data_IF_321899656415
#
_entry.id   IF_321899656415
#
_cell.length_a   1.000
_cell.length_b   1.000
_cell.length_c   1.000
_cell.angle_alpha   90.00
_cell.angle_beta   90.00
_cell.angle_gamma   90.00
#
_symmetry.space_group_name_H-M   'P 1'
#
loop_
_entity.id
_entity.type
_entity.pdbx_description
1 polymer ?
#
# COMPACT_ATOMS: atom_id res chain seq x y z
N UNK A 1 -17.60 -32.80 4.65
CA UNK A 1 -15.95 -32.49 3.94
C UNK A 1 -15.75 -31.37 4.24
N UNK A 2 -14.74 -31.17 5.45
CA UNK A 2 -14.35 -29.85 5.37
C UNK A 2 -13.15 -29.57 4.19
N UNK A 3 -13.53 -28.91 3.39
CA UNK A 3 -12.72 -28.47 2.25
C UNK A 3 -11.81 -27.40 2.90
N UNK A 4 -10.08 -28.04 2.95
CA UNK A 4 -9.40 -27.42 3.59
C UNK A 4 -9.20 -25.90 2.40
N UNK A 5 -9.31 -24.68 3.56
CA UNK A 5 -9.09 -23.45 3.08
C UNK A 5 -7.78 -23.19 2.68
N UNK A 6 -7.44 -23.44 1.14
CA UNK A 6 -6.23 -23.32 0.38
C UNK A 6 -5.82 -22.23 0.62
N UNK A 7 -6.87 -21.13 0.24
CA UNK A 7 -6.50 -19.66 0.88
C UNK A 7 -7.27 -19.66 1.15
N UNK A 8 -7.39 -18.51 2.39
CA UNK A 8 -8.21 -17.93 3.21
C UNK A 8 -9.44 -16.71 2.06
N UNK A 9 -9.69 -17.10 1.15
CA UNK A 9 -10.55 -16.76 0.31
C UNK A 9 -11.86 -15.55 0.65
N UNK A 10 -12.17 -15.79 2.28
CA UNK A 10 -12.90 -14.86 3.15
C UNK A 10 -12.11 -13.50 3.12
N UNK A 11 -10.90 -13.31 2.70
CA UNK A 11 -10.33 -12.53 3.24
C UNK A 11 -10.53 -11.40 2.13
N UNK A 12 -11.01 -11.37 0.67
CA UNK A 12 -11.07 -10.89 -0.22
C UNK A 12 -13.00 -10.34 -0.16
N UNK A 13 -13.31 -10.94 0.64
CA UNK A 13 -14.88 -10.42 0.95
C UNK A 13 -14.86 -9.97 1.78
N UNK A 14 -14.38 -9.42 2.76
CA UNK A 14 -13.69 -8.75 3.75
C UNK A 14 -13.31 -7.42 3.45
N UNK A 15 -12.12 -7.60 2.65
CA UNK A 15 -11.83 -6.36 2.48
C UNK A 15 -12.28 -5.55 1.63
N UNK A 16 -13.34 -5.95 0.49
CA UNK A 16 -14.14 -5.66 -0.08
C UNK A 16 -14.97 -4.97 0.69
N UNK A 17 -16.00 -5.61 1.77
CA UNK A 17 -16.65 -5.12 2.66
C UNK A 17 -15.95 -3.90 3.45
N UNK A 18 -15.09 -4.18 3.85
CA UNK A 18 -13.91 -3.06 5.04
C UNK A 18 -13.94 -1.69 4.05
N UNK A 19 -13.71 -1.78 2.39
CA UNK A 19 -13.30 -0.70 1.95
C UNK A 19 -14.46 0.30 1.51
N UNK A 20 -15.70 -0.65 1.25
CA UNK A 20 -16.97 -0.01 0.82
C UNK A 20 -17.55 0.87 2.00
N UNK A 21 -17.61 0.63 3.48
CA UNK A 21 -17.54 0.96 4.73
C UNK A 21 -16.70 2.46 4.83
N UNK A 22 -15.52 1.84 4.62
CA UNK A 22 -14.71 3.40 5.19
C UNK A 22 -15.42 4.47 3.84
N UNK A 23 -15.56 4.15 2.47
CA UNK A 23 -15.85 5.13 1.48
C UNK A 23 -17.20 5.81 1.92
N UNK A 24 -18.35 4.79 2.27
CA UNK A 24 -19.36 5.59 3.07
C UNK A 24 -19.77 6.42 4.07
N UNK A 25 -18.62 5.47 5.51
CA UNK A 25 -18.07 6.59 6.37
C UNK A 25 -17.50 7.63 5.90
N UNK A 26 -16.89 8.10 4.81
CA UNK A 26 -15.80 9.26 4.31
C UNK A 26 -16.95 10.12 3.46
N UNK A 27 -17.59 9.66 3.20
CA UNK A 27 -18.84 10.43 2.33
C UNK A 27 -19.88 11.10 3.17
N UNK A 28 -20.36 9.96 4.35
CA UNK A 28 -21.28 10.87 5.31
C UNK A 28 -20.64 11.78 5.84
N UNK A 29 -19.12 11.44 6.22
CA UNK A 29 -18.62 12.88 7.20
C UNK A 29 -18.30 13.86 6.43
N UNK A 30 -18.16 13.91 4.99
CA UNK A 30 -18.20 15.12 4.19
C UNK A 30 -19.53 15.72 4.00
N UNK A 31 -20.64 14.86 3.82
CA UNK A 31 -21.91 15.59 4.13
C UNK A 31 -22.52 16.53 5.01
N UNK A 32 -22.10 15.63 6.49
CA UNK A 32 -22.13 16.77 7.78
C UNK A 32 -20.93 18.13 7.78
N UNK A 33 -20.07 17.83 7.01
CA UNK A 33 -19.50 19.53 6.99
C UNK A 33 -20.27 19.83 6.25
N UNK A 34 -20.50 19.19 5.04
CA UNK A 34 -20.69 20.12 4.26
C UNK A 34 -22.20 20.90 4.76
N UNK A 35 -23.11 20.63 5.19
CA UNK A 35 -24.31 20.70 6.37
C UNK A 35 -23.95 22.03 6.89
N UNK A 36 -23.14 21.91 7.81
CA UNK A 36 -22.43 23.00 8.95
C UNK A 36 -22.26 24.02 7.72
N UNK A 37 -21.30 23.99 6.97
CA UNK A 37 -21.34 25.25 6.14
C UNK A 37 -22.28 25.69 5.58
N UNK A 38 -23.44 25.16 4.95
CA UNK A 38 -24.22 25.63 4.59
C UNK A 38 -25.15 25.99 5.56
N UNK A 39 -25.26 25.50 6.89
CA UNK A 39 -25.74 26.05 7.94
C UNK A 39 -25.11 27.82 8.33
N UNK A 40 -23.77 28.06 8.23
CA UNK A 40 -23.47 28.87 8.63
C UNK A 40 -23.43 30.14 7.64
N UNK A 41 -23.55 29.40 6.21
CA UNK A 41 -24.38 30.14 4.82
C UNK A 41 -25.59 31.10 5.21
N UNK A 42 -26.20 30.27 5.64
CA UNK A 42 -27.78 30.25 5.99
C UNK A 42 -27.84 32.22 7.04
N UNK A 43 -27.37 31.51 8.20
CA UNK A 43 -27.20 31.98 8.78
C UNK A 43 -26.51 33.75 9.09
N UNK A 44 -25.42 33.35 8.52
CA UNK A 44 -24.96 35.01 7.66
C UNK A 44 -25.63 35.68 7.00
N UNK A 45 -26.42 35.07 6.13
CA UNK A 45 -27.13 35.74 5.32
C UNK A 45 -28.71 36.45 5.75
N UNK A 46 -29.08 35.45 6.68
CA UNK A 46 -30.14 36.17 7.83
C UNK A 46 -29.70 37.04 8.25
N UNK A 47 -28.54 37.49 9.23
CA UNK A 47 -27.57 38.62 9.95
C UNK A 47 -27.41 39.85 8.80
N UNK A 48 -27.32 39.56 7.47
CA UNK A 48 -26.99 40.66 6.27
C UNK A 48 -28.30 40.81 6.03
N UNK A 49 -29.27 40.19 6.10
CA UNK A 49 -31.12 40.81 5.64
C UNK A 49 -31.40 42.01 7.20
N UNK A 50 -30.82 41.01 8.23
CA UNK A 50 -31.68 41.65 9.43
C UNK A 50 -30.57 43.22 9.64
N UNK A 51 -29.05 43.36 9.32
CA UNK A 51 -28.56 43.94 9.06
C UNK A 51 -28.81 45.45 8.12
N UNK A 52 -29.24 44.99 7.23
CA UNK A 52 -29.92 45.67 5.80
C UNK A 52 -31.16 46.41 6.36
N UNK A 53 -32.35 45.66 7.05
CA UNK A 53 -33.32 46.22 7.49
C UNK A 53 -33.06 47.35 8.86
N UNK A 54 -32.47 47.36 9.62
CA UNK A 54 -31.90 48.36 10.64
C UNK A 54 -31.25 49.47 10.20
N UNK A 55 -30.47 49.33 8.85
CA UNK A 55 -30.06 50.48 7.86
C UNK A 55 -31.00 51.20 7.77
N UNK A 56 -32.03 50.55 6.97
CA UNK A 56 -33.06 51.43 6.48
C UNK A 56 -33.59 51.92 7.20
N UNK A 57 -34.30 51.39 8.25
CA UNK A 57 -34.70 52.35 9.49
C UNK A 57 -33.98 53.35 9.80
N UNK A 58 -32.90 53.69 10.12
CA UNK A 58 -32.00 54.37 10.56
C UNK A 58 -32.25 55.37 9.48
N UNK A 59 -32.13 55.15 8.44
CA UNK A 59 -31.95 56.12 7.01
C UNK A 59 -33.03 56.78 7.11
N UNK A 60 -34.52 56.22 7.28
CA UNK A 60 -35.83 56.69 7.69
C UNK A 60 -35.93 57.63 9.12
N UNK A 61 -34.98 57.61 9.86
CA UNK A 61 -35.45 57.94 11.18
C UNK A 61 -34.16 59.45 11.17
N UNK A 62 -32.81 58.98 10.31
CA UNK A 62 -32.20 60.42 10.21
C UNK A 62 -33.06 61.25 9.50
N UNK A 63 -33.39 60.90 8.55
CA UNK A 63 -33.81 61.79 7.32
C UNK A 63 -35.39 63.07 7.99
N UNK A 64 -36.35 61.72 9.00
CA UNK A 64 -37.24 62.12 9.62
C UNK A 64 -36.71 63.55 10.35
N UNK A 65 -35.57 63.27 11.19
CA UNK A 65 -34.82 64.33 12.22
C UNK A 65 -34.39 65.22 11.38
N UNK A 66 -33.74 64.97 10.04
CA UNK A 66 -33.04 66.25 9.57
C UNK A 66 -34.24 67.21 8.77
N UNK A 67 -35.72 66.35 8.65
CA UNK A 67 -36.38 67.40 8.17
C UNK A 67 -37.06 68.25 9.47
N UNK A 68 -37.08 67.79 10.49
CA UNK A 68 -37.57 68.17 11.94
C UNK A 68 -36.57 69.69 12.17
N UNK A 69 -35.54 69.43 11.79
CA UNK A 69 -34.38 70.63 12.02
C UNK A 69 -34.14 71.72 10.65
N UNK A 70 -34.44 71.04 9.77
CA UNK A 70 -35.21 72.29 8.60
C UNK A 70 -36.32 73.14 8.87
N UNK A 71 -37.53 72.38 9.51
CA UNK A 71 -38.38 73.02 9.48
C UNK A 71 -38.24 73.90 10.84
N UNK A 72 -37.86 73.92 11.92
CA UNK A 72 -37.45 74.15 13.11
C UNK A 72 -36.51 75.71 12.19
N UNK A 73 -35.45 75.43 11.82
CA UNK A 73 -34.41 76.50 11.13
C UNK A 73 -35.00 77.60 10.64
N UNK A 74 -36.43 77.24 9.80
CA UNK A 74 -37.25 78.02 9.11
C UNK A 74 -38.34 78.78 10.33
N UNK A 75 -38.28 78.77 11.29
CA UNK A 75 -39.15 79.35 12.30
C UNK A 75 -38.93 80.78 12.79
N UNK A 76 -39.53 81.34 13.58
CA UNK A 76 -39.77 82.50 14.55
C UNK A 76 -38.15 82.39 15.51
N UNK A 77 -37.49 83.34 15.92
CA UNK A 77 -36.91 83.37 17.20
C UNK A 77 -37.10 82.93 18.40
N UNK A 78 -38.24 82.46 18.90
CA UNK A 78 -38.77 81.95 19.88
C UNK A 78 -38.54 80.09 20.03
N UNK A 79 -37.97 79.95 18.42
CA UNK A 79 -38.02 78.18 18.60
C UNK A 79 -36.61 77.81 18.81
N UNK A 80 -35.73 78.55 19.52
CA UNK A 80 -34.30 78.29 19.66
C UNK A 80 -33.62 77.48 20.16
N UNK A 81 -34.81 77.07 21.30
CA UNK A 81 -34.10 75.45 21.73
C UNK A 81 -34.58 74.41 21.85
N UNK A 82 -35.65 74.83 21.23
CA UNK A 82 -36.45 73.13 20.21
C UNK A 82 -35.49 73.14 18.88
N UNK A 83 -35.17 73.79 18.30
CA UNK A 83 -34.03 73.58 17.03
C UNK A 83 -32.73 72.84 17.70
N UNK A 84 -32.12 73.48 18.97
CA UNK A 84 -30.97 72.64 19.76
C UNK A 84 -30.90 71.11 19.84
N UNK A 85 -32.32 70.94 20.89
CA UNK A 85 -32.97 69.63 20.64
C UNK A 85 -32.88 68.67 19.81
N UNK A 86 -33.88 69.10 18.37
CA UNK A 86 -34.00 68.44 17.22
C UNK A 86 -32.29 68.39 16.70
N UNK A 87 -31.42 69.36 16.91
CA UNK A 87 -29.86 68.86 16.28
C UNK A 87 -29.19 68.05 16.74
N UNK A 88 -29.12 67.99 18.05
CA UNK A 88 -28.97 66.98 19.19
C UNK A 88 -29.69 65.29 18.71
N UNK A 89 -31.02 65.18 18.85
CA UNK A 89 -31.12 63.81 18.20
C UNK A 89 -31.27 63.41 16.29
N UNK A 90 -30.92 64.50 15.60
CA UNK A 90 -30.52 64.43 14.18
C UNK A 90 -28.85 63.69 14.32
N UNK A 91 -27.90 64.67 15.46
CA UNK A 91 -26.56 64.06 15.24
C UNK A 91 -26.75 62.46 15.76
N UNK A 92 -27.45 62.53 17.01
CA UNK A 92 -27.90 60.70 17.06
C UNK A 92 -28.10 60.07 16.57
N UNK A 93 -29.10 60.31 15.72
CA UNK A 93 -29.59 59.52 14.53
C UNK A 93 -28.44 59.61 13.29
N UNK A 94 -27.92 60.12 12.52
CA UNK A 94 -27.09 59.94 11.98
C UNK A 94 -25.58 59.45 12.55
N UNK A 95 -25.36 59.22 13.74
CA UNK A 95 -24.56 58.30 14.51
C UNK A 95 -25.10 56.82 14.68
N UNK A 96 -26.25 56.64 14.66
CA UNK A 96 -26.75 55.12 14.54
C UNK A 96 -26.71 54.75 13.49
N UNK A 97 -27.08 55.49 11.83
CA UNK A 97 -26.71 55.23 10.66
C UNK A 97 -25.69 54.60 10.37
N UNK A 98 -24.37 55.69 11.17
CA UNK A 98 -22.86 55.23 10.50
C UNK A 98 -23.14 53.82 11.02
N UNK A 99 -23.24 53.52 12.26
CA UNK A 99 -22.70 52.45 12.85
C UNK A 99 -23.39 51.27 12.09
N UNK A 100 -24.48 51.01 11.67
CA UNK A 100 -25.60 50.27 11.00
C UNK A 100 -24.78 50.05 9.77
N UNK A 101 -24.47 51.30 8.86
CA UNK A 101 -23.87 50.90 7.47
C UNK A 101 -23.01 50.01 7.95
N UNK A 102 -21.58 50.04 8.51
CA UNK A 102 -20.41 49.46 8.91
C UNK A 102 -20.78 47.98 9.14
N UNK A 103 -21.92 47.45 10.38
CA UNK A 103 -22.61 46.47 10.76
C UNK A 103 -23.23 45.57 9.33
N UNK A 104 -23.70 46.35 8.69
CA UNK A 104 -24.20 45.82 6.78
C UNK A 104 -23.17 45.44 6.42
N UNK A 105 -21.69 46.58 6.02
CA UNK A 105 -20.89 46.56 5.39
C UNK A 105 -20.04 44.62 5.96
N UNK A 106 -19.98 44.23 6.61
CA UNK A 106 -19.19 43.61 7.73
C UNK A 106 -20.20 42.13 7.80
N UNK A 107 -21.80 42.40 7.53
CA UNK A 107 -22.45 41.10 7.53
C UNK A 107 -22.26 40.81 5.98
N UNK A 108 -22.45 42.06 5.27
CA UNK A 108 -21.91 41.50 3.36
C UNK A 108 -20.46 40.54 3.16
N UNK A 109 -19.66 41.21 3.74
CA UNK A 109 -18.60 40.40 3.69
C UNK A 109 -18.41 39.23 4.66
N UNK A 110 -19.08 38.62 5.31
CA UNK A 110 -19.56 37.11 6.32
C UNK A 110 -19.74 36.73 5.15
N UNK A 111 -21.09 37.02 4.39
CA UNK A 111 -21.63 36.19 3.05
C UNK A 111 -21.01 35.41 2.39
N UNK A 112 -20.18 36.70 1.86
CA UNK A 112 -18.88 36.42 0.89
C UNK A 112 -18.03 35.12 1.49
N UNK A 113 -17.33 35.36 2.21
CA UNK A 113 -16.26 34.27 2.72
C UNK A 113 -17.26 32.85 3.49
N UNK A 114 -18.45 33.22 3.61
CA UNK A 114 -19.19 31.99 4.15
C UNK A 114 -19.94 31.18 2.79
N UNK A 115 -20.03 31.84 1.78
CA UNK A 115 -20.30 31.49 0.54
C UNK A 115 -19.00 31.12 -0.23
N UNK A 116 -17.75 31.53 -0.30
CA UNK A 116 -16.37 31.24 -0.51
C UNK A 116 -15.66 29.40 -0.06
N UNK A 117 -16.26 29.63 1.37
CA UNK A 117 -15.73 28.30 1.98
C UNK A 117 -16.68 27.08 1.51
N UNK A 118 -18.38 27.33 1.75
CA UNK A 118 -18.75 26.41 0.93
C UNK A 118 -18.26 25.58 -0.37
N UNK A 119 -18.35 26.81 -1.42
CA UNK A 119 -17.91 26.56 -2.56
C UNK A 119 -16.36 25.71 -2.82
N UNK A 120 -15.55 26.41 -1.72
CA UNK A 120 -14.19 25.88 -2.17
C UNK A 120 -14.22 24.52 -1.19
N UNK A 121 -15.16 24.16 -0.09
CA UNK A 121 -14.97 22.97 1.03
C UNK A 121 -16.10 21.61 -0.52
N UNK A 122 -16.93 22.38 -1.01
CA UNK A 122 -17.70 21.35 -2.07
C UNK A 122 -16.84 20.97 -2.65
N UNK A 123 -16.29 21.87 -3.34
CA UNK A 123 -14.93 21.18 -4.87
C UNK A 123 -14.11 20.49 -4.25
N UNK A 124 -13.04 20.78 -2.84
CA UNK A 124 -12.19 19.63 -2.18
C UNK A 124 -13.07 18.16 -2.26
N UNK A 125 -14.15 18.48 -1.96
CA UNK A 125 -14.64 17.30 -1.26
C UNK A 125 -15.15 16.24 -2.37
N UNK A 126 -15.62 16.86 -3.29
CA UNK A 126 -16.06 16.28 -4.92
C UNK A 126 -14.82 15.74 -5.29
N UNK A 127 -13.26 16.48 -5.44
CA UNK A 127 -12.62 16.03 -5.68
C UNK A 127 -12.10 15.22 -5.44
N UNK A 128 -11.45 14.85 -3.87
CA UNK A 128 -11.37 13.95 -3.12
C UNK A 128 -12.08 12.51 -2.72
N UNK A 129 -13.54 12.65 -3.02
CA UNK A 129 -14.38 11.54 -3.16
C UNK A 129 -14.02 10.45 -4.70
N UNK A 130 -13.83 11.90 -5.63
CA UNK A 130 -13.85 11.34 -6.92
C UNK A 130 -12.84 10.09 -6.88
N UNK A 131 -11.75 10.84 -6.37
CA UNK A 131 -10.04 10.14 -6.04
C UNK A 131 -10.01 8.80 -5.69
N UNK A 132 -10.88 8.61 -4.47
CA UNK A 132 -11.46 7.71 -3.70
C UNK A 132 -12.07 6.46 -4.22
N UNK A 133 -13.25 7.11 -4.73
CA UNK A 133 -13.90 6.27 -6.05
C UNK A 133 -12.96 5.63 -6.94
N UNK A 134 -12.41 6.07 -7.73
CA UNK A 134 -11.24 5.67 -8.40
C UNK A 134 -10.39 4.64 -8.09
N UNK A 135 -9.74 4.82 -6.82
CA UNK A 135 -8.69 4.05 -6.36
C UNK A 135 -9.39 3.04 -5.92
N UNK A 136 -10.82 3.05 -5.23
CA UNK A 136 -11.77 1.54 -4.73
C UNK A 136 -11.75 0.89 -5.94
N UNK A 137 -12.45 1.50 -7.07
CA UNK A 137 -12.97 0.64 -8.19
C UNK A 137 -11.38 -0.01 -8.94
N UNK A 138 -10.34 0.63 -8.66
CA UNK A 138 -9.30 0.17 -9.52
C UNK A 138 -9.09 -1.05 -8.41
N UNK A 139 -8.76 -0.85 -6.93
CA UNK A 139 -8.50 -2.03 -5.87
C UNK A 139 -9.62 -3.06 -6.08
N UNK A 140 -11.18 -3.08 -5.97
CA UNK A 140 -11.67 -3.52 -5.99
C UNK A 140 -11.69 -4.70 -7.39
N UNK A 141 -11.01 -4.27 -8.35
CA UNK A 141 -11.41 -4.85 -9.41
C UNK A 141 -10.08 -5.56 -9.82
N UNK A 142 -9.11 -5.41 -9.54
CA UNK A 142 -7.21 -6.44 -9.06
C UNK A 142 -8.09 -7.27 -7.76
N UNK A 143 -8.92 -6.96 -6.94
CA UNK A 143 -9.36 -8.29 -6.26
C UNK A 143 -10.34 -9.22 -6.75
N UNK A 144 -11.02 -8.71 -7.43
CA UNK A 144 -12.23 -9.57 -7.86
C UNK A 144 -11.28 -10.44 -8.31
N UNK A 145 -10.60 -9.85 -9.86
CA UNK A 145 -10.07 -10.89 -10.61
C UNK A 145 -8.71 -11.67 -10.03
N UNK A 146 -8.31 -10.91 -9.22
CA UNK A 146 -7.16 -12.22 -8.87
C UNK A 146 -8.06 -13.30 -7.85
N UNK A 147 -9.08 -12.97 -7.34
CA UNK A 147 -9.89 -13.51 -6.58
C UNK A 147 -10.27 -14.61 -7.61
N UNK A 148 -11.14 -14.46 -8.75
CA UNK A 148 -11.38 -15.34 -9.69
C UNK A 148 -10.35 -15.98 -10.70
N UNK A 149 -9.27 -15.32 -10.99
CA UNK A 149 -8.26 -16.11 -11.34
C UNK A 149 -7.38 -17.57 -10.49
N UNK A 150 -7.48 -16.94 -8.86
CA UNK A 150 -6.80 -18.09 -8.11
C UNK A 150 -8.09 -19.46 -7.85
N UNK A 151 -9.57 -18.47 -7.83
CA UNK A 151 -10.29 -19.73 -7.59
C UNK A 151 -10.29 -20.65 -9.03
N UNK A 152 -10.30 -20.31 -10.40
CA UNK A 152 -10.16 -21.04 -11.53
C UNK A 152 -9.00 -22.21 -11.44
N UNK A 153 -7.86 -21.21 -11.16
CA UNK A 153 -6.93 -22.40 -10.85
C UNK A 153 -6.72 -23.61 -9.93
N UNK A 154 -7.53 -23.42 -8.53
CA UNK A 154 -7.32 -23.96 -7.67
C UNK A 154 -8.74 -24.93 -8.30
N UNK A 155 -9.41 -24.77 -9.02
CA UNK A 155 -10.74 -25.73 -9.69
C UNK A 155 -10.25 -26.54 -10.66
N UNK A 156 -9.08 -26.23 -11.25
CA UNK A 156 -8.58 -27.48 -12.19
C UNK A 156 -7.61 -28.38 -11.60
N UNK A 157 -7.77 -28.24 -10.24
CA UNK A 157 -6.48 -29.21 -9.31
C UNK A 157 -7.03 -30.46 -8.99
N UNK A 158 -6.69 -32.01 -8.97
CA UNK A 158 -7.62 -32.85 -8.34
C UNK A 158 -7.18 -32.65 -7.05
N UNK A 159 -7.92 -33.43 -6.08
CA UNK A 159 -7.65 -33.46 -4.71
C UNK A 159 -5.86 -33.80 -3.93
N UNK A 160 -5.25 -34.94 -4.39
CA UNK A 160 -4.21 -34.63 -4.31
C UNK A 160 -3.42 -33.50 -4.72
N UNK A 161 -2.96 -32.76 -5.73
CA UNK A 161 -2.67 -31.70 -5.99
C UNK A 161 -3.34 -30.77 -4.50
N UNK A 162 -4.64 -30.80 -4.74
CA UNK A 162 -5.19 -29.62 -3.73
C UNK A 162 -4.36 -29.45 -2.44
N UNK A 163 -4.35 -30.71 -2.00
CA UNK A 163 -3.92 -31.14 -0.91
C UNK A 163 -2.56 -30.67 -0.65
N UNK A 164 -1.62 -30.68 -1.55
CA UNK A 164 -0.19 -30.24 -2.01
C UNK A 164 0.09 -28.86 -1.30
N UNK A 165 -0.87 -27.86 -2.36
CA UNK A 165 -1.01 -26.86 -1.73
C UNK A 165 -1.39 -26.62 -0.26
N UNK A 166 -2.62 -26.88 -0.23
CA UNK A 166 -3.22 -26.87 1.23
C UNK A 166 -2.02 -27.12 2.19
N UNK A 167 -0.91 -27.82 1.98
CA UNK A 167 -0.28 -28.49 3.06
C UNK A 167 1.03 -27.16 2.87
N UNK A 168 1.56 -26.92 2.19
CA UNK A 168 2.84 -25.98 1.81
C UNK A 168 2.24 -24.86 2.44
N UNK A 169 0.70 -23.98 2.20
CA UNK A 169 0.27 -23.30 2.61
C UNK A 169 0.21 -22.43 4.19
N UNK A 170 -0.75 -23.62 4.53
CA UNK A 170 -0.76 -24.10 5.83
C UNK A 170 0.43 -24.48 6.96
N UNK A 171 1.32 -24.76 6.62
CA UNK A 171 2.49 -25.39 7.33
C UNK A 171 2.62 -24.20 8.48
N UNK A 172 2.66 -25.11 9.52
CA UNK A 172 3.34 -24.97 10.73
C UNK A 172 4.38 -26.13 11.25
N UNK A 173 5.35 -25.09 11.77
CA UNK A 173 6.33 -25.51 12.45
C UNK A 173 6.37 -26.55 13.94
N UNK A 174 6.77 -27.60 13.70
CA UNK A 174 6.49 -28.10 15.01
C UNK A 174 7.82 -27.42 16.67
N UNK A 175 7.10 -27.04 17.24
CA UNK A 175 7.15 -25.97 18.49
C UNK A 175 8.41 -27.18 19.51
N UNK A 176 9.27 -26.36 19.66
CA UNK A 176 10.13 -26.93 20.70
C UNK A 176 11.18 -28.11 20.00
N UNK A 177 10.83 -29.00 18.67
CA UNK A 177 11.55 -29.77 17.67
C UNK A 177 12.65 -29.08 16.55
N UNK A 178 13.96 -28.55 16.84
CA UNK A 178 14.57 -28.36 15.90
C UNK A 178 14.66 -28.44 14.22
N UNK A 179 14.10 -27.45 13.70
CA UNK A 179 14.15 -27.55 11.78
C UNK A 179 15.40 -28.20 11.67
N UNK A 180 14.94 -28.97 10.35
CA UNK A 180 16.03 -30.00 10.33
C UNK A 180 15.95 -29.49 9.01
N UNK A 181 17.70 -29.94 8.29
CA UNK A 181 17.79 -29.50 6.63
C UNK A 181 16.59 -30.12 5.55
N UNK A 182 16.03 -31.96 5.78
CA UNK A 182 15.25 -32.32 5.01
C UNK A 182 13.83 -31.73 5.00
N UNK A 183 13.75 -31.37 6.29
CA UNK A 183 12.50 -30.34 6.32
C UNK A 183 12.18 -28.92 5.78
N UNK A 184 13.74 -28.41 5.51
CA UNK A 184 13.76 -27.29 4.90
C UNK A 184 14.22 -27.62 2.93
N UNK A 185 14.61 -28.59 3.06
CA UNK A 185 14.40 -29.20 1.45
C UNK A 185 13.92 -29.21 1.02
N UNK A 186 12.41 -30.02 2.11
CA UNK A 186 10.86 -30.36 1.67
C UNK A 186 10.20 -29.15 1.26
N UNK A 187 10.61 -28.06 2.21
CA UNK A 187 9.28 -26.48 1.78
C UNK A 187 10.38 -25.86 0.40
N UNK A 188 11.41 -26.08 0.23
CA UNK A 188 12.38 -25.61 -0.94
C UNK A 188 11.89 -25.92 -2.06
N UNK A 189 12.10 -27.68 -2.67
CA UNK A 189 11.32 -27.90 -3.43
C UNK A 189 10.41 -29.28 -3.84
N UNK A 190 9.88 -27.57 -4.19
CA UNK A 190 8.11 -27.43 -4.74
C UNK A 190 7.93 -27.97 -5.84
N UNK A 191 6.71 -28.91 -6.01
CA UNK A 191 6.30 -29.32 -7.44
C UNK A 191 6.25 -28.16 -8.20
N UNK A 192 5.51 -27.95 -9.45
CA UNK A 192 5.04 -27.02 -10.26
C UNK A 192 3.52 -26.58 -9.92
N UNK A 193 2.39 -27.52 -8.79
CA UNK A 193 0.98 -27.09 -8.87
C UNK A 193 1.40 -25.90 -7.51
N UNK A 194 2.41 -26.43 -6.80
CA UNK A 194 2.62 -25.42 -5.66
C UNK A 194 3.27 -24.24 -6.06
N UNK A 195 4.38 -24.06 -7.21
CA UNK A 195 5.20 -22.75 -7.52
C UNK A 195 4.32 -22.14 -8.30
N UNK A 196 2.96 -22.59 -8.67
CA UNK A 196 1.80 -21.80 -9.72
C UNK A 196 0.89 -21.33 -8.88
N UNK A 197 0.62 -22.22 -7.57
CA UNK A 197 0.06 -21.56 -6.60
C UNK A 197 0.26 -20.29 -6.20
N UNK A 198 1.74 -20.32 -5.26
CA UNK A 198 2.53 -18.93 -5.48
C UNK A 198 2.33 -17.90 -6.19
N UNK A 199 2.34 -17.99 -7.54
CA UNK A 199 2.27 -17.05 -8.56
C UNK A 199 1.06 -16.41 -8.33
N UNK A 200 0.05 -16.92 -8.31
CA UNK A 200 -1.73 -16.31 -8.19
C UNK A 200 -1.94 -16.03 -6.99
N UNK A 201 -1.59 -16.87 -6.10
CA UNK A 201 -1.71 -15.46 -4.51
C UNK A 201 -0.51 -14.32 -4.85
N UNK A 202 1.12 -14.28 -5.24
CA UNK A 202 1.34 -13.09 -5.75
C UNK A 202 0.82 -11.93 -6.34
N UNK A 203 0.34 -12.81 -7.67
CA UNK A 203 -0.76 -11.93 -8.43
C UNK A 203 -1.89 -11.19 -7.39
N UNK A 204 -2.72 -12.00 -6.52
CA UNK A 204 -3.80 -11.63 -5.96
C UNK A 204 -3.05 -10.25 -5.03
N UNK A 205 -1.82 -10.17 -4.34
CA UNK A 205 -1.81 -9.36 -3.01
C UNK A 205 -0.42 -8.48 -3.45
N UNK A 206 -0.13 -9.12 -4.58
CA UNK A 206 1.33 -7.85 -4.95
C UNK A 206 0.85 -6.78 -5.94
N UNK A 207 0.67 -5.50 -5.89
CA UNK A 207 0.47 -4.32 -7.60
C UNK A 207 1.33 -4.93 -7.97
N UNK A 208 2.85 -4.38 -7.66
CA UNK A 208 3.90 -4.30 -8.71
C UNK A 208 3.96 -5.52 -9.89
N UNK A 209 3.66 -6.98 -8.86
CA UNK A 209 3.78 -8.29 -9.56
C UNK A 209 2.72 -8.26 -10.67
N UNK A 210 1.29 -7.74 -10.07
CA UNK A 210 0.45 -7.67 -10.66
C UNK A 210 0.71 -6.89 -12.16
N UNK A 211 1.03 -5.40 -12.04
CA UNK A 211 1.25 -4.69 -13.03
C UNK A 211 2.41 -5.33 -13.70
N UNK A 212 3.19 -5.63 -13.49
CA UNK A 212 4.31 -6.52 -14.47
C UNK A 212 3.87 -7.65 -15.15
N UNK A 213 3.21 -8.87 -14.76
CA UNK A 213 2.80 -9.60 -15.62
C UNK A 213 1.31 -9.19 -16.08
N UNK A 214 0.65 -8.24 -16.31
CA UNK A 214 -0.72 -7.68 -16.86
C UNK A 214 0.17 -6.74 -18.38
N UNK A 215 1.98 -5.86 -17.63
CA UNK A 215 2.62 -5.45 -18.78
C UNK A 215 3.06 -6.44 -20.23
N UNK A 216 3.04 -7.60 -19.41
CA UNK A 216 4.00 -8.43 -20.47
C UNK A 216 2.54 -9.48 -21.28
N UNK A 217 1.25 -9.56 -20.55
CA UNK A 217 0.20 -9.95 -20.97
C UNK A 217 0.01 -8.91 -21.87
N UNK A 218 -0.06 -7.59 -22.16
CA UNK A 218 -0.26 -6.47 -22.67
C UNK A 218 0.55 -6.51 -23.96
N UNK A 219 1.92 -7.17 -23.70
CA UNK A 219 2.71 -7.05 -24.85
C UNK A 219 2.82 -8.19 -25.47
N UNK A 220 2.02 -9.25 -25.35
CA UNK A 220 1.67 -10.47 -26.10
C UNK A 220 0.66 -10.11 -27.28
N UNK A 221 0.00 -9.07 -27.10
CA UNK A 221 -0.93 -8.04 -28.14
C UNK A 221 -0.43 -7.88 -28.90
N UNK A 222 0.94 -7.35 -29.05
CA UNK A 222 1.72 -6.81 -30.24
C UNK A 222 2.95 -7.28 -30.61
N UNK A 223 3.63 -8.68 -29.70
CA UNK A 223 4.77 -9.22 -29.82
C UNK A 223 4.51 -10.36 -29.65
N UNK A 224 5.50 -11.55 -29.98
CA UNK A 224 6.03 -12.81 -30.44
C UNK A 224 6.03 -13.46 -28.81
N UNK A 225 5.59 -14.65 -28.08
CA UNK A 225 5.96 -15.37 -27.11
C UNK A 225 7.76 -15.13 -27.29
N UNK A 226 8.31 -16.09 -28.46
CA UNK A 226 9.94 -16.05 -28.39
C UNK A 226 10.06 -14.69 -27.82
N UNK A 227 9.92 -13.35 -27.78
CA UNK A 227 10.29 -12.30 -27.88
C UNK A 227 10.21 -11.91 -26.24
N UNK A 228 9.33 -12.65 -25.87
CA UNK A 228 8.59 -12.66 -24.10
C UNK A 228 9.76 -13.30 -23.01
N UNK A 229 9.37 -14.64 -23.48
CA UNK A 229 10.37 -15.48 -22.77
C UNK A 229 11.51 -15.27 -22.26
N UNK A 230 12.17 -14.81 -22.95
CA UNK A 230 13.65 -14.09 -22.33
C UNK A 230 13.38 -13.18 -21.32
N UNK A 231 12.89 -12.18 -21.16
CA UNK A 231 12.56 -11.42 -20.20
C UNK A 231 11.55 -11.97 -18.97
N UNK A 232 10.82 -13.43 -19.56
CA UNK A 232 9.91 -13.40 -18.26
C UNK A 232 11.41 -14.49 -17.33
N UNK A 233 11.92 -15.27 -18.26
CA UNK A 233 13.18 -16.04 -17.78
C UNK A 233 13.96 -15.11 -16.93
N UNK A 234 14.25 -14.17 -17.04
CA UNK A 234 15.42 -13.05 -16.37
C UNK A 234 14.97 -12.35 -15.16
N UNK A 235 13.68 -11.86 -15.08
CA UNK A 235 12.89 -11.16 -14.29
C UNK A 235 11.74 -12.43 -13.00
N UNK A 236 11.17 -13.17 -13.94
CA UNK A 236 10.14 -13.94 -13.07
C UNK A 236 10.54 -15.21 -12.26
N UNK A 237 11.55 -15.67 -12.27
CA UNK A 237 12.21 -17.17 -12.09
C UNK A 237 13.03 -16.18 -11.33
N UNK A 238 13.66 -15.33 -11.00
CA UNK A 238 14.55 -14.92 -9.77
C UNK A 238 13.29 -14.63 -8.54
N UNK A 239 12.05 -13.94 -9.15
CA UNK A 239 11.37 -13.19 -8.28
C UNK A 239 10.67 -14.94 -7.42
N UNK A 240 10.53 -15.62 -8.02
CA UNK A 240 9.92 -17.24 -7.70
C UNK A 240 10.50 -17.49 -6.48
N UNK A 241 11.83 -17.62 -7.17
CA UNK A 241 13.24 -18.08 -6.44
C UNK A 241 13.23 -17.75 -4.86
N UNK A 242 12.93 -16.32 -4.79
CA UNK A 242 12.74 -16.05 -3.61
C UNK A 242 12.07 -15.83 -2.54
N UNK A 243 10.55 -15.59 -3.41
CA UNK A 243 9.09 -16.08 -2.97
C UNK A 243 8.70 -17.07 -2.49
N UNK A 244 9.63 -18.42 -3.01
CA UNK A 244 9.80 -19.59 -2.13
C UNK A 244 10.74 -19.63 -1.15
N UNK A 245 11.91 -19.12 -1.20
CA UNK A 245 12.48 -19.21 0.40
C UNK A 245 12.02 -18.33 0.95
N UNK A 246 11.13 -17.22 0.70
CA UNK A 246 10.56 -15.85 1.91
C UNK A 246 9.54 -17.14 2.76
N UNK A 247 8.53 -17.83 1.97
CA UNK A 247 7.46 -18.98 2.60
C UNK A 247 7.49 -20.04 3.49
N UNK A 248 9.43 -20.46 2.49
CA UNK A 248 9.90 -21.61 3.30
C UNK A 248 10.51 -21.48 4.84
N UNK A 249 10.81 -19.95 4.80
CA UNK A 249 11.36 -19.47 6.16
C UNK A 249 10.80 -18.98 7.16
N UNK A 250 9.86 -17.94 6.39
CA UNK A 250 8.93 -17.24 7.21
C UNK A 250 8.07 -17.47 8.54
N UNK A 251 7.60 -18.62 8.29
CA UNK A 251 6.84 -18.65 9.82
C UNK A 251 8.15 -19.34 10.86
N UNK A 252 9.47 -19.18 10.80
CA UNK A 252 10.35 -19.96 11.87
C UNK A 252 11.02 -18.05 12.54
N UNK A 253 10.66 -17.15 12.14
CA UNK A 253 11.31 -16.14 12.26
C UNK A 253 9.95 -14.88 13.09
N UNK A 254 10.09 -14.24 13.66
CA UNK A 254 9.29 -13.77 14.53
C UNK A 254 8.52 -12.30 13.54
N UNK A 255 9.90 -11.93 13.10
CA UNK A 255 9.84 -10.45 12.31
C UNK A 255 10.96 -11.05 10.63
N UNK A 256 10.23 -10.48 9.70
CA UNK A 256 10.97 -11.29 8.58
C UNK A 256 10.81 -10.02 7.40
N UNK A 257 12.15 -9.63 7.45
CA UNK A 257 12.97 -8.53 6.52
C UNK A 257 13.27 -8.80 5.21
N UNK A 258 12.94 -8.32 4.05
CA UNK A 258 13.79 -8.33 2.70
C UNK A 258 14.41 -7.45 2.09
N UNK A 259 15.25 -7.45 1.45
CA UNK A 259 16.00 -6.13 0.55
C UNK A 259 16.48 -5.54 1.61
N UNK A 260 17.19 -6.25 2.90
CA UNK A 260 17.65 -4.79 3.98
C UNK A 260 18.75 -4.45 3.50
N UNK A 261 19.08 -3.22 3.55
CA UNK A 261 20.55 -2.48 2.76
C UNK A 261 22.01 -2.54 4.00
N UNK A 262 22.63 -2.97 3.58
CA UNK A 262 23.74 -3.27 4.35
C UNK A 262 25.11 -2.15 3.37
N UNK A 263 25.13 -1.09 4.22
CA UNK A 263 26.79 -0.36 4.08
C UNK A 263 27.65 -0.67 4.11
N UNK A 264 28.43 -0.86 3.34
CA UNK A 264 30.27 -1.41 3.55
C UNK A 264 31.03 0.14 3.94
N UNK A 265 32.45 0.05 4.89
CA UNK A 265 33.30 1.20 4.72
C UNK A 265 33.61 1.41 3.40
N UNK A 266 33.84 1.15 2.24
CA UNK A 266 34.07 1.69 1.26
C UNK A 266 33.02 2.59 0.45
N UNK A 267 31.71 2.65 1.22
CA UNK A 267 30.22 3.53 0.52
C UNK A 267 29.67 2.37 -0.45
N UNK A 268 29.94 1.09 -1.10
CA UNK A 268 29.35 0.30 -1.74
C UNK A 268 28.14 -0.19 -0.84
N UNK A 269 27.01 -1.16 -1.07
CA UNK A 269 26.05 -1.54 -0.37
C UNK A 269 25.85 -3.09 -1.19
N UNK A 270 25.39 -3.82 -0.18
CA UNK A 270 24.54 -5.22 -0.72
C UNK A 270 23.27 -5.29 -0.34
N UNK A 271 22.23 -5.67 -0.55
CA UNK A 271 20.69 -5.96 -0.16
C UNK A 271 20.56 -7.26 0.10
N UNK A 272 20.36 -7.94 1.38
CA UNK A 272 19.83 -9.21 1.61
C UNK A 272 18.61 -9.47 1.26
N UNK A 273 18.39 -10.77 1.02
CA UNK A 273 17.30 -10.85 -0.26
C UNK A 273 16.41 -11.14 1.23
N UNK A 274 16.60 -11.95 2.56
CA UNK A 274 15.44 -12.48 3.54
C UNK A 274 16.45 -12.47 4.59
N UNK A 275 15.84 -11.66 5.89
CA UNK A 275 16.35 -11.32 7.21
C UNK A 275 15.49 -12.14 7.95
N UNK A 276 15.28 -13.38 8.73
CA UNK A 276 14.39 -13.79 9.83
C UNK A 276 15.04 -13.48 11.44
N UNK A 277 14.39 -12.15 11.59
CA UNK A 277 14.88 -11.67 12.94
C UNK A 277 13.96 -12.63 14.38
N UNK A 278 14.79 -12.80 15.41
CA UNK A 278 14.21 -13.65 16.55
C UNK A 278 13.75 -15.36 16.10
N UNK A 279 14.60 -15.91 15.38
CA UNK A 279 13.90 -17.20 15.52
C UNK A 279 13.09 -17.82 16.85
N UNK A 280 12.20 -18.13 16.02
CA UNK A 280 11.00 -18.87 17.03
C UNK A 280 11.22 -20.28 17.46
N UNK A 281 12.03 -21.01 16.30
CA UNK A 281 12.69 -22.58 16.55
C UNK A 281 14.09 -22.22 16.29
N UNK A 282 15.04 -23.37 17.12
CA UNK A 282 15.97 -23.26 16.21
C UNK A 282 16.26 -24.06 15.31
N UNK A 283 17.28 -23.55 14.33
CA UNK A 283 17.38 -24.00 13.14
C UNK A 283 19.05 -24.69 13.11
N UNK A 284 18.98 -25.49 12.19
CA UNK A 284 20.02 -26.46 11.54
C UNK A 284 19.88 -26.92 10.11
N UNK A 285 21.21 -26.43 8.97
CA UNK A 285 21.34 -26.20 8.10
C UNK A 285 22.19 -27.63 7.55
N UNK A 286 23.00 -27.94 8.68
CA UNK A 286 23.68 -29.05 8.36
C UNK A 286 24.45 -29.32 9.43
N UNK A 287 25.93 -30.03 9.81
CA UNK A 287 27.06 -30.70 10.54
C UNK A 287 27.77 -29.51 10.04
N UNK A 288 28.48 -29.26 11.75
CA UNK A 288 29.59 -28.12 11.82
C UNK A 288 29.34 -27.21 12.30
N UNK A 289 30.54 -26.07 12.71
CA UNK A 289 30.10 -24.93 13.46
C UNK A 289 29.82 -23.96 12.63
N UNK A 290 28.52 -23.08 13.20
CA UNK A 290 28.15 -22.07 12.54
C UNK A 290 26.76 -22.55 11.33
N UNK A 291 26.65 -23.98 11.22
CA UNK A 291 25.47 -24.84 10.64
C UNK A 291 23.95 -24.80 11.26
N UNK A 292 23.96 -23.66 12.53
CA UNK A 292 22.57 -23.62 13.00
C UNK A 292 22.46 -22.71 14.46
N UNK A 293 21.15 -22.34 14.66
CA UNK A 293 21.32 -21.28 15.56
C UNK A 293 19.75 -21.56 16.41
N UNK A 294 20.23 -21.19 17.38
CA UNK A 294 18.98 -21.37 18.26
C UNK A 294 18.03 -20.33 18.50
N UNK A 295 16.35 -20.74 19.28
CA UNK A 295 15.84 -19.89 19.35
C UNK A 295 16.14 -18.54 19.62
N UNK A 296 15.63 -17.05 19.07
CA UNK A 296 15.93 -15.54 19.77
C UNK A 296 17.02 -15.18 18.94
N UNK A 297 17.79 -15.97 17.74
CA UNK A 297 18.68 -16.31 16.95
C UNK A 297 18.48 -15.38 15.51
N UNK A 298 19.42 -14.54 14.74
CA UNK A 298 18.93 -14.07 13.83
C UNK A 298 19.42 -14.94 12.43
N UNK A 299 18.80 -15.15 11.30
CA UNK A 299 19.21 -15.94 10.11
C UNK A 299 18.92 -14.89 9.07
N UNK A 300 20.52 -14.87 8.35
CA UNK A 300 20.22 -14.10 7.21
C UNK A 300 20.07 -15.00 6.04
N UNK A 301 19.63 -15.09 4.90
CA UNK A 301 19.43 -15.70 3.35
C UNK A 301 19.52 -14.98 2.24
N UNK A 302 20.71 -15.57 1.51
CA UNK A 302 20.68 -15.08 -0.62
C UNK A 302 19.82 -15.90 -1.23
N UNK A 303 19.44 -15.44 -1.91
CA UNK A 303 18.62 -16.66 -3.04
C UNK A 303 19.40 -15.92 -4.64
N UNK A 304 19.85 -17.36 -5.55
CA UNK A 304 19.95 -17.20 -6.68
C UNK A 304 19.63 -18.52 -7.34
N UNK A 305 19.05 -18.26 -8.66
CA UNK A 305 18.60 -19.04 -9.34
C UNK A 305 19.12 -18.62 -11.02
N UNK A 306 19.63 -19.62 -11.54
CA UNK A 306 20.36 -19.65 -12.82
C UNK A 306 20.71 -21.39 -13.28
N UNK A 307 21.26 -20.96 -14.51
CA UNK A 307 21.76 -22.33 -14.93
C UNK A 307 23.55 -22.70 -14.38
N UNK A 308 23.70 -23.33 -14.25
CA UNK A 308 24.84 -23.61 -13.68
C UNK A 308 26.27 -23.25 -13.93
N UNK A 309 26.00 -22.66 -15.64
CA UNK A 309 27.54 -21.83 -15.63
C UNK A 309 27.22 -20.26 -14.81
N UNK A 310 25.89 -19.57 -14.88
CA UNK A 310 25.63 -18.38 -14.37
C UNK A 310 26.04 -18.39 -12.69
N UNK A 311 25.16 -19.35 -12.26
CA UNK A 311 25.74 -19.72 -10.38
C UNK A 311 27.52 -19.88 -10.68
N UNK A 312 27.90 -20.23 -11.43
CA UNK A 312 29.53 -20.53 -11.34
C UNK A 312 30.23 -19.09 -11.25
N UNK A 313 30.25 -18.18 -12.44
CA UNK A 313 30.15 -16.88 -12.81
C UNK A 313 29.53 -15.61 -11.99
N UNK A 314 28.60 -16.08 -11.00
CA UNK A 314 28.32 -15.02 -10.07
C UNK A 314 29.17 -14.97 -8.53
N UNK A 315 30.23 -16.19 -8.39
CA UNK A 315 30.94 -16.17 -7.27
C UNK A 315 30.97 -15.33 -6.29
N UNK A 316 32.36 -14.53 -6.93
CA UNK A 316 32.23 -12.90 -6.67
C UNK A 316 31.35 -12.20 -5.78
N UNK A 317 30.43 -11.88 -6.53
CA UNK A 317 29.25 -11.08 -6.57
C UNK A 317 28.50 -12.18 -5.25
N UNK A 318 28.36 -13.52 -5.32
CA UNK A 318 27.90 -14.03 -4.18
C UNK A 318 28.04 -13.91 -2.68
N UNK A 319 29.63 -14.00 -2.49
CA UNK A 319 30.96 -13.29 -1.54
C UNK A 319 30.93 -11.78 -1.72
N UNK A 320 30.50 -11.17 -1.88
CA UNK A 320 29.86 -9.67 -1.92
C UNK A 320 28.97 -8.79 -1.22
N UNK A 321 28.17 -9.90 -1.34
CA UNK A 321 26.49 -10.08 -0.94
C UNK A 321 26.69 -10.68 0.33
N UNK A 322 27.37 -12.00 0.56
CA UNK A 322 27.91 -12.67 1.97
C UNK A 322 28.24 -11.28 3.24
N UNK A 323 28.82 -10.52 2.77
CA UNK A 323 29.06 -9.49 3.92
C UNK A 323 27.98 -8.72 4.46
N UNK A 324 26.35 -8.58 3.75
CA UNK A 324 25.35 -8.04 4.29
C UNK A 324 24.93 -9.14 5.73
N UNK A 325 25.67 -10.15 5.81
CA UNK A 325 24.99 -11.02 6.54
C UNK A 325 25.40 -11.23 7.85
N UNK A 326 26.94 -10.43 7.67
CA UNK A 326 27.32 -10.87 9.27
C UNK A 326 27.09 -10.19 10.86
N UNK A 327 26.19 -9.88 10.74
CA UNK A 327 24.98 -9.34 12.08
C UNK A 327 24.17 -10.71 12.36
N UNK A 328 24.55 -11.26 11.11
CA UNK A 328 23.25 -12.97 11.57
C UNK A 328 23.85 -13.53 12.47
N UNK A 329 23.36 -14.09 13.24
CA UNK A 329 23.94 -15.68 13.78
C UNK A 329 24.47 -16.83 12.92
N UNK A 330 23.43 -16.97 11.83
CA UNK A 330 23.30 -17.88 11.23
C UNK A 330 23.01 -17.18 9.67
N UNK A 331 23.50 -17.98 8.49
CA UNK A 331 23.79 -17.14 7.26
C UNK A 331 23.98 -18.31 6.10
N UNK A 332 23.12 -18.25 5.13
CA UNK A 332 23.01 -19.41 4.28
C UNK A 332 22.93 -18.52 2.56
N UNK A 333 23.44 -19.07 1.24
CA UNK A 333 23.24 -18.76 -0.02
C UNK A 333 22.33 -20.15 -0.20
N UNK A 334 20.97 -20.01 -0.87
CA UNK A 334 20.13 -20.76 -1.32
C UNK A 334 19.93 -20.86 -2.55
N UNK A 335 20.15 -21.70 -3.51
CA UNK A 335 20.09 -21.62 -5.12
C UNK A 335 19.91 -22.68 -5.72
N UNK A 336 19.24 -22.63 -6.96
CA UNK A 336 18.28 -24.01 -7.82
C UNK A 336 19.55 -24.67 -7.82
N UNK A 337 19.04 -25.97 -7.81
CA UNK A 337 19.71 -27.26 -8.09
C UNK A 337 20.25 -27.51 -8.75
N UNK A 338 20.75 -26.67 -10.05
CA UNK A 338 21.86 -26.79 -11.12
C UNK A 338 23.07 -26.68 -10.61
N UNK A 339 23.19 -25.74 -9.50
CA UNK A 339 24.56 -26.34 -9.33
C UNK A 339 25.13 -27.61 -9.21
N UNK A 340 24.96 -28.56 -9.69
CA UNK A 340 25.22 -29.79 -9.23
C UNK A 340 25.22 -30.59 -10.68
N UNK A 341 24.89 -29.69 -11.46
CA UNK A 341 25.19 -30.37 -13.11
C UNK A 341 26.59 -29.34 -13.05
N UNK A 342 27.63 -28.35 -12.65
CA UNK A 342 28.93 -28.41 -12.45
C UNK A 342 29.63 -29.47 -12.41
N UNK A 343 30.87 -29.56 -12.73
CA UNK A 343 32.26 -30.26 -12.73
C UNK A 343 32.00 -30.15 -10.74
N UNK A 344 32.73 -31.84 -10.76
CA UNK A 344 32.91 -31.95 -8.62
C UNK A 344 33.48 -30.78 -8.44
N UNK A 345 34.74 -30.48 -9.26
CA UNK A 345 35.96 -29.50 -8.94
C UNK A 345 35.25 -28.03 -8.89
N UNK A 346 34.44 -27.31 -10.24
CA UNK A 346 33.89 -26.17 -9.60
C UNK A 346 32.60 -26.00 -8.86
N UNK A 347 31.78 -27.27 -8.56
CA UNK A 347 30.78 -27.43 -7.27
C UNK A 347 31.88 -27.31 -6.05
N UNK A 348 32.97 -27.81 -5.77
CA UNK A 348 33.25 -27.81 -4.77
C UNK A 348 34.43 -26.74 -4.49
N UNK A 349 34.32 -25.94 -5.53
CA UNK A 349 35.20 -24.44 -5.24
C UNK A 349 34.16 -23.36 -5.08
N UNK A 350 33.06 -23.36 -5.73
CA UNK A 350 32.00 -22.64 -5.29
C UNK A 350 31.47 -22.80 -4.22
N UNK A 351 31.37 -24.05 -3.55
CA UNK A 351 31.03 -24.06 -1.96
C UNK A 351 32.04 -24.28 -0.93
N UNK A 352 33.25 -24.08 -1.09
CA UNK A 352 34.24 -23.92 -0.29
C UNK A 352 34.15 -22.48 -0.26
N UNK A 353 34.38 -21.48 -1.24
CA UNK A 353 34.45 -20.09 -1.33
C UNK A 353 33.15 -19.51 -0.67
N UNK A 354 32.05 -20.15 -0.82
CA UNK A 354 30.65 -19.43 -0.10
C UNK A 354 31.00 -20.11 1.61
N UNK A 355 31.31 -21.30 2.04
CA UNK A 355 31.44 -21.33 3.25
C UNK A 355 32.39 -20.80 4.01
N UNK A 356 33.28 -20.19 3.11
CA UNK A 356 34.68 -19.76 3.54
C UNK A 356 34.15 -17.86 3.72
N UNK A 357 33.22 -17.13 3.19
CA UNK A 357 32.77 -16.30 2.98
C UNK A 357 31.60 -15.86 4.15
N UNK A 358 31.24 -17.41 5.03
CA UNK A 358 30.51 -17.42 6.05
C UNK A 358 28.83 -17.25 5.84
N UNK A 359 28.76 -17.82 4.48
CA UNK A 359 27.42 -17.73 3.78
C UNK A 359 27.38 -19.15 2.58
N UNK A 360 27.30 -20.62 3.95
CA UNK A 360 27.24 -22.08 2.74
C UNK A 360 26.33 -21.86 2.18
N UNK A 361 26.49 -22.63 0.54
CA UNK A 361 25.89 -22.61 -0.22
C UNK A 361 25.66 -23.83 -0.69
N UNK A 362 23.74 -23.60 -0.60
CA UNK A 362 23.20 -24.96 -1.08
C UNK A 362 22.20 -25.16 -1.33
N UNK A 363 21.96 -26.09 -2.63
CA UNK A 363 21.40 -26.32 -4.15
C UNK A 363 20.21 -27.05 -3.54
N UNK A 364 18.78 -26.34 -3.15
CA UNK A 364 17.60 -26.94 -2.39
C UNK A 364 16.53 -26.22 -3.63
N UNK A 365 16.69 -25.06 -4.20
CA UNK A 365 15.62 -24.51 -5.11
C UNK A 365 15.39 -25.16 -6.33
N UNK A 366 14.16 -25.63 -6.94
CA UNK A 366 13.56 -26.13 -8.46
C UNK A 366 14.69 -25.84 -9.40
N UNK A 367 15.04 -26.68 -10.04
CA UNK A 367 16.20 -26.76 -11.34
C UNK A 367 15.25 -24.94 -11.80
N UNK A 368 16.55 -24.19 -12.61
CA UNK A 368 15.62 -22.90 -13.73
C UNK A 368 14.95 -23.55 -14.31
N UNK A 369 14.89 -24.45 -15.30
CA UNK A 369 14.52 -24.51 -16.13
C UNK A 369 12.64 -24.72 -15.70
N UNK A 370 12.59 -25.63 -14.29
CA UNK A 370 11.19 -25.74 -13.93
C UNK A 370 10.30 -24.16 -13.71
N UNK A 371 11.59 -23.58 -12.48
CA UNK A 371 10.99 -22.03 -12.29
C UNK A 371 10.62 -21.36 -13.77
N UNK A 372 11.80 -21.73 -14.84
CA UNK A 372 10.89 -20.71 -16.23
C UNK A 372 9.45 -21.12 -16.73
N UNK A 373 9.67 -22.43 -16.83
CA UNK A 373 8.71 -23.39 -17.50
C UNK A 373 7.33 -22.63 -16.55
N UNK A 374 7.36 -22.59 -14.96
CA UNK A 374 6.05 -22.17 -14.57
C UNK A 374 5.73 -20.63 -14.90
N UNK A 375 6.72 -20.02 -14.85
CA UNK A 375 6.40 -18.65 -15.23
C UNK A 375 6.08 -18.09 -16.46
N UNK A 376 6.89 -19.14 -17.25
CA UNK A 376 5.54 -18.65 -19.03
C UNK A 376 4.50 -19.33 -18.72
N UNK A 377 4.45 -20.57 -18.78
CA UNK A 377 3.05 -21.11 -18.67
C UNK A 377 1.73 -20.29 -17.62
N UNK A 378 2.40 -19.40 -16.64
CA UNK A 378 1.36 -18.53 -16.01
C UNK A 378 1.39 -17.23 -16.75
N UNK A 379 1.98 -16.86 -17.22
CA UNK A 379 1.80 -15.80 -18.42
C UNK A 379 1.33 -15.67 -19.41
N UNK A 380 1.45 -17.17 -19.97
CA UNK A 380 0.45 -16.82 -21.05
C UNK A 380 -0.41 -18.16 -21.33
N UNK A 381 -0.72 -18.41 -19.60
CA UNK A 381 -2.31 -19.01 -19.55
C UNK A 381 -2.34 -20.14 -19.80
N UNK A 382 -1.10 -20.83 -20.03
CA UNK A 382 -1.20 -22.36 -20.50
C UNK A 382 -0.69 -23.70 -19.29
N UNK A 383 -0.71 -23.11 -18.16
CA UNK A 383 -1.45 -24.02 -17.02
C UNK A 383 -2.72 -25.25 -16.90
N UNK A 384 -3.24 -25.01 -17.95
CA UNK A 384 -4.41 -26.00 -18.13
C UNK A 384 -4.00 -27.44 -18.45
N UNK A 385 -2.77 -28.09 -18.26
CA UNK A 385 -2.77 -29.13 -17.90
C UNK A 385 -1.75 -29.77 -16.82
N UNK A 386 -2.14 -29.85 -15.74
CA UNK A 386 -1.74 -30.52 -14.57
C UNK A 386 -2.90 -31.65 -13.71
#
# INVERSE_FOLDING_TARGET
MSGSKVFSLDIFENTINEVNQLVDETDSISKEVLSQCQRVLDETQSEERNSRFLLEEARMEEAMRLAEVISLTAGLPETAYELYRAEQEYEKAKARRERLEKRYELAQRCVEIATQNLEETNSIFNGTLNNINQNKDSGLFRINRAYEDLKNYLSTLNSVSLNKVAEYINYKYKEKTPVRPDEIFKRLNLSSVEMTAILYDKYAKDEKFFNLINSYRKELETSSKEEIIPKLKKNLAGNLGEEIVIRAFAPYGKNVLTQERTVMEDGKYTKTDLILKDLKVPIILGKGEGMGAREGSDLAIEVKTGKSSYLYAQKEHMQFQSLGHLDSKLSCTICSKDIKDLSAEKEKELRNTMKNSGSPLFGMLPYKEELDKVCIDFVFGEDKNV
#
